data_IF_837693636112
#
_entry.id   IF_837693636112
#
_cell.length_a   1.000
_cell.length_b   1.000
_cell.length_c   1.000
_cell.angle_alpha   90.00
_cell.angle_beta   90.00
_cell.angle_gamma   90.00
#
_symmetry.space_group_name_H-M   'P 1'
#
loop_
_entity.id
_entity.type
_entity.pdbx_description
1 polymer ?
#
# COMPACT_ATOMS: atom_id res chain seq x y z
N UNK A 1 -0.55 -5.26 -20.81
CA UNK A 1 -0.38 -3.47 -21.06
C UNK A 1 -1.76 -3.53 -21.72
N UNK A 2 -2.28 -2.12 -20.70
CA UNK A 2 -3.54 -1.77 -21.55
C UNK A 2 -3.04 -0.41 -22.29
N UNK A 3 -3.50 -0.38 -23.60
CA UNK A 3 -3.22 0.50 -24.61
C UNK A 3 -3.78 1.98 -23.18
N UNK A 4 -3.55 3.20 -24.05
CA UNK A 4 -3.68 4.05 -23.82
C UNK A 4 -4.98 4.58 -24.58
N UNK A 5 -6.21 5.39 -24.30
CA UNK A 5 -7.35 6.65 -24.82
C UNK A 5 -6.54 7.35 -26.25
N UNK A 6 -5.88 7.97 -25.32
CA UNK A 6 -5.21 8.71 -26.46
C UNK A 6 -3.71 8.91 -26.44
N UNK A 7 -3.13 8.75 -27.15
CA UNK A 7 -1.25 9.27 -27.11
C UNK A 7 -0.35 10.04 -26.21
N UNK A 8 0.36 9.26 -25.16
CA UNK A 8 1.01 10.17 -23.92
C UNK A 8 1.84 10.78 -24.45
N UNK A 9 1.40 12.39 -24.68
CA UNK A 9 2.66 13.19 -24.87
C UNK A 9 3.42 13.89 -24.45
N UNK A 10 2.96 13.42 -22.91
CA UNK A 10 4.04 14.13 -21.32
C UNK A 10 5.13 13.83 -21.35
N UNK A 11 6.58 15.08 -21.55
CA UNK A 11 7.49 14.64 -21.54
C UNK A 11 8.41 14.46 -20.19
N UNK A 12 8.62 13.27 -19.93
CA UNK A 12 9.75 12.69 -18.60
C UNK A 12 10.79 13.23 -19.05
N UNK A 13 11.18 14.18 -18.42
CA UNK A 13 12.63 14.50 -17.99
C UNK A 13 14.00 13.90 -17.57
N UNK A 14 15.00 14.11 -17.97
CA UNK A 14 15.98 13.19 -17.20
C UNK A 14 16.30 13.72 -15.16
N UNK A 15 16.56 13.13 -14.28
CA UNK A 15 16.61 13.48 -13.41
C UNK A 15 18.10 14.80 -13.00
N UNK A 16 17.73 15.52 -12.24
CA UNK A 16 19.05 16.64 -11.66
C UNK A 16 19.38 15.85 -10.17
N UNK A 17 20.86 15.57 -10.19
CA UNK A 17 21.27 15.18 -8.86
C UNK A 17 22.30 16.15 -8.20
N UNK A 18 21.90 16.73 -7.60
CA UNK A 18 22.60 17.85 -6.53
C UNK A 18 23.62 17.01 -5.49
N UNK A 19 24.49 18.01 -4.81
CA UNK A 19 26.00 17.69 -4.01
C UNK A 19 24.82 17.23 -2.46
N UNK A 20 24.21 18.82 -2.37
CA UNK A 20 23.17 18.88 -0.95
C UNK A 20 21.71 18.96 -1.05
N UNK A 21 21.19 19.13 0.10
CA UNK A 21 19.47 19.38 -0.13
C UNK A 21 19.09 20.91 -0.16
N UNK A 22 20.15 21.34 0.37
CA UNK A 22 19.57 22.85 0.30
C UNK A 22 19.71 23.54 -1.70
N UNK A 23 20.75 22.83 -1.99
CA UNK A 23 21.27 23.27 -3.54
C UNK A 23 20.33 22.78 -4.54
N UNK A 24 19.14 21.41 -3.91
CA UNK A 24 18.44 20.24 -4.31
C UNK A 24 17.20 21.80 -4.35
N UNK A 25 17.13 22.35 -3.39
CA UNK A 25 15.52 23.02 -3.25
C UNK A 25 15.25 24.06 -3.32
N UNK A 26 17.15 24.58 -3.68
CA UNK A 26 17.37 26.24 -4.35
C UNK A 26 16.69 25.90 -5.84
N UNK A 27 16.91 24.99 -6.37
CA UNK A 27 16.66 25.01 -7.75
C UNK A 27 15.25 24.61 -7.89
N UNK A 28 14.44 23.65 -7.31
CA UNK A 28 13.28 23.10 -7.52
C UNK A 28 12.11 24.88 -7.77
N UNK A 29 12.64 25.90 -6.37
CA UNK A 29 12.49 26.36 -6.21
C UNK A 29 12.65 27.67 -7.77
N UNK A 30 13.25 27.60 -8.08
CA UNK A 30 13.74 28.70 -9.36
C UNK A 30 13.28 28.14 -10.79
N UNK A 31 12.53 26.74 -10.57
CA UNK A 31 12.45 26.06 -11.41
C UNK A 31 10.12 26.02 -11.39
N UNK A 32 10.22 26.16 -10.14
CA UNK A 32 8.67 26.42 -9.72
C UNK A 32 8.80 28.16 -10.19
N UNK A 33 9.43 28.88 -10.02
CA UNK A 33 9.29 30.18 -10.14
C UNK A 33 8.56 30.73 -11.76
N UNK A 34 10.03 30.13 -12.66
CA UNK A 34 10.42 29.91 -14.00
C UNK A 34 8.86 29.76 -14.39
N UNK A 35 8.05 28.85 -13.83
CA UNK A 35 7.08 28.04 -14.63
C UNK A 35 5.45 28.85 -14.56
N UNK A 36 5.47 29.55 -13.31
CA UNK A 36 4.43 29.88 -12.42
C UNK A 36 4.46 31.52 -13.20
N UNK A 37 5.35 31.97 -13.59
CA UNK A 37 5.49 33.43 -14.24
C UNK A 37 5.18 32.96 -15.79
N UNK A 38 5.50 31.87 -15.93
CA UNK A 38 5.10 31.14 -17.48
C UNK A 38 3.73 31.12 -17.28
N UNK A 39 2.90 30.74 -16.20
CA UNK A 39 1.11 30.78 -16.25
C UNK A 39 1.21 29.29 -16.16
N UNK A 40 2.33 28.52 -16.07
CA UNK A 40 1.95 26.74 -16.17
C UNK A 40 1.86 26.23 -14.71
N UNK A 41 0.75 25.44 -14.48
CA UNK A 41 0.05 24.98 -13.37
C UNK A 41 1.85 23.62 -13.16
N UNK A 42 2.12 23.99 -11.39
CA UNK A 42 2.96 23.09 -10.86
C UNK A 42 2.56 22.16 -9.75
N UNK A 43 2.84 20.74 -9.66
CA UNK A 43 2.53 19.37 -8.41
C UNK A 43 3.92 19.35 -7.90
N UNK A 44 4.13 19.86 -6.38
CA UNK A 44 5.22 19.57 -6.33
C UNK A 44 5.42 17.91 -5.31
N UNK A 45 5.86 17.41 -5.54
CA UNK A 45 5.60 15.60 -4.66
C UNK A 45 6.69 15.87 -3.60
N UNK A 46 6.31 15.83 -2.35
CA UNK A 46 7.28 15.65 -1.42
C UNK A 46 7.21 14.41 -0.53
N UNK A 47 8.35 13.53 -0.21
CA UNK A 47 7.83 11.85 0.63
C UNK A 47 7.02 12.63 1.75
N UNK A 48 7.46 13.81 2.87
CA UNK A 48 7.14 14.01 3.76
C UNK A 48 6.76 15.66 4.24
N UNK A 49 6.05 15.39 5.61
CA UNK A 49 5.53 16.96 5.79
C UNK A 49 6.30 17.32 6.35
N UNK A 50 7.76 17.41 6.90
CA UNK A 50 8.49 18.53 6.87
C UNK A 50 9.25 18.75 6.04
N UNK A 51 9.24 18.04 4.85
CA UNK A 51 10.09 18.72 3.58
C UNK A 51 9.13 19.51 3.05
N UNK A 52 7.42 18.75 2.82
CA UNK A 52 6.86 19.94 2.31
C UNK A 52 6.39 21.47 2.90
N UNK A 53 6.55 21.03 4.63
CA UNK A 53 6.65 22.52 5.22
C UNK A 53 7.82 22.83 4.74
N UNK A 54 8.91 22.81 4.59
CA UNK A 54 10.18 23.61 4.27
C UNK A 54 10.11 24.19 3.17
N UNK A 55 10.06 23.36 2.16
CA UNK A 55 9.41 23.75 0.89
C UNK A 55 8.50 25.08 0.54
N UNK A 56 7.94 24.97 1.31
CA UNK A 56 6.09 26.18 1.40
C UNK A 56 7.15 27.36 2.12
N UNK A 57 7.66 27.47 3.17
CA UNK A 57 8.43 28.61 3.48
C UNK A 57 9.21 28.93 3.00
N UNK A 58 10.00 28.50 2.26
CA UNK A 58 11.16 28.36 0.93
C UNK A 58 10.14 29.42 0.02
N UNK A 59 9.14 29.12 -0.56
CA UNK A 59 8.18 29.72 -1.13
C UNK A 59 7.61 30.99 -1.14
N UNK A 60 6.97 30.94 -0.02
CA UNK A 60 6.89 31.77 0.75
C UNK A 60 7.65 33.47 1.01
N UNK A 61 8.63 32.40 1.11
CA UNK A 61 9.87 33.91 0.90
C UNK A 61 10.11 34.52 -0.25
N UNK A 62 10.17 33.59 -1.57
CA UNK A 62 10.45 34.42 -2.57
C UNK A 62 8.66 35.05 -3.52
N UNK A 63 7.97 35.07 -2.53
CA UNK A 63 6.35 35.73 -2.76
C UNK A 63 5.46 34.89 -3.60
N UNK A 64 5.83 33.66 -4.11
CA UNK A 64 4.64 32.67 -4.59
C UNK A 64 3.72 31.92 -3.60
N UNK A 65 2.82 32.61 -4.24
CA UNK A 65 1.02 31.97 -3.95
C UNK A 65 1.13 30.22 -3.93
N UNK A 66 1.16 29.81 -3.16
CA UNK A 66 0.61 28.12 -3.20
C UNK A 66 -0.05 27.44 -2.13
N UNK A 67 -0.79 26.34 -2.60
CA UNK A 67 -1.23 25.27 -1.57
C UNK A 67 -0.79 24.32 -1.26
N UNK A 68 -0.89 23.89 0.19
CA UNK A 68 -0.09 22.46 0.63
C UNK A 68 -0.87 21.43 1.12
N UNK A 69 -0.49 20.82 0.67
CA UNK A 69 -1.64 19.32 0.60
C UNK A 69 -0.97 18.30 1.58
N UNK A 70 -1.66 18.45 3.39
CA UNK A 70 -0.37 17.20 3.88
C UNK A 70 -2.21 16.44 4.38
N UNK A 71 -1.68 15.55 5.09
CA UNK A 71 -2.83 14.46 6.03
C UNK A 71 -3.09 15.31 7.00
N UNK A 72 -2.69 16.71 7.10
CA UNK A 72 -3.69 17.47 8.63
C UNK A 72 -5.16 18.10 8.03
N UNK A 73 -5.01 17.68 6.64
CA UNK A 73 -6.05 19.20 6.17
C UNK A 73 -7.05 17.64 4.91
N UNK A 74 -7.78 16.78 5.52
CA UNK A 74 -8.17 15.77 4.67
C UNK A 74 -9.59 16.49 3.79
N UNK A 75 -10.36 17.60 5.03
CA UNK A 75 -11.36 18.04 4.16
C UNK A 75 -11.37 19.06 2.90
N UNK A 76 -10.02 19.83 3.09
CA UNK A 76 -10.00 20.49 1.79
C UNK A 76 -8.97 19.68 0.33
N UNK A 77 -8.54 18.48 1.37
CA UNK A 77 -7.76 18.12 -0.02
C UNK A 77 -8.62 18.09 -1.57
N UNK A 78 -10.02 17.17 -1.48
CA UNK A 78 -10.24 17.55 -2.72
C UNK A 78 -10.76 19.16 -3.43
N UNK A 79 -10.43 19.55 -2.61
CA UNK A 79 -10.76 20.90 -3.31
C UNK A 79 -9.25 21.55 -4.06
N UNK A 80 -8.11 21.53 -3.29
CA UNK A 80 -6.79 21.98 -3.68
C UNK A 80 -6.38 21.23 -4.67
N UNK A 81 -6.79 19.78 -4.89
CA UNK A 81 -6.65 19.04 -5.66
C UNK A 81 -7.17 19.43 -7.14
N UNK A 82 -8.60 19.57 -7.02
CA UNK A 82 -9.38 19.72 -8.43
C UNK A 82 -9.14 21.44 -8.85
N UNK A 83 -8.39 22.10 -8.11
CA UNK A 83 -7.71 23.22 -8.73
C UNK A 83 -6.43 23.68 -9.17
N UNK A 84 -5.84 22.37 -8.95
CA UNK A 84 -4.49 22.43 -9.14
C UNK A 84 -4.01 22.53 -10.63
N UNK A 85 -4.66 22.35 -11.53
CA UNK A 85 -4.32 22.41 -13.20
C UNK A 85 -4.76 23.68 -13.03
N UNK A 86 -4.65 25.33 -12.59
CA UNK A 86 -5.27 26.16 -12.90
C UNK A 86 -4.32 27.04 -13.25
N UNK A 87 -4.32 28.32 -14.30
CA UNK A 87 -2.79 28.80 -14.81
C UNK A 87 -2.20 29.30 -13.57
N UNK A 88 -0.85 28.81 -13.46
CA UNK A 88 0.03 29.27 -12.53
C UNK A 88 -0.43 29.14 -11.32
N UNK A 89 -1.13 27.56 -10.99
CA UNK A 89 -1.54 27.31 -9.87
C UNK A 89 0.17 26.67 -9.21
N UNK A 90 0.60 26.64 -7.85
CA UNK A 90 1.56 25.74 -7.38
C UNK A 90 1.01 25.07 -6.17
N UNK A 91 1.05 23.65 -5.99
CA UNK A 91 0.57 23.03 -5.03
C UNK A 91 2.13 21.89 -4.33
N UNK A 92 1.91 22.23 -3.29
CA UNK A 92 2.59 21.03 -2.89
C UNK A 92 1.42 19.73 -2.39
N UNK A 93 2.09 18.68 -2.40
CA UNK A 93 1.44 17.39 -2.07
C UNK A 93 2.04 17.10 -1.46
N UNK A 94 2.04 15.85 -0.34
CA UNK A 94 3.12 15.02 0.49
C UNK A 94 2.32 13.79 -0.32
N UNK A 95 3.02 12.76 -0.47
CA UNK A 95 3.00 11.65 -2.00
C UNK A 95 1.78 11.07 -2.46
N UNK A 96 0.73 10.74 -1.26
CA UNK A 96 -0.31 10.02 -1.63
C UNK A 96 -1.75 11.06 -1.66
N UNK A 97 -1.35 12.21 -1.13
CA UNK A 97 -2.05 13.27 -1.23
C UNK A 97 -3.24 13.82 -2.71
N UNK A 98 -4.38 13.61 -2.61
CA UNK A 98 -5.30 14.05 -3.84
C UNK A 98 -5.30 12.47 -4.81
N UNK A 99 -5.07 11.17 -4.31
CA UNK A 99 -5.45 9.96 -4.85
C UNK A 99 -6.78 9.71 -5.30
N UNK A 100 -7.35 9.30 -6.10
CA UNK A 100 -8.68 9.44 -6.45
C UNK A 100 -9.22 10.21 -7.14
N UNK A 101 -8.58 11.99 -7.10
CA UNK A 101 -9.44 12.85 -7.60
C UNK A 101 -7.97 13.31 -8.93
N UNK A 102 -8.90 13.87 -9.84
CA UNK A 102 -8.50 14.13 -10.98
C UNK A 102 -7.97 15.29 -11.21
N UNK A 103 -6.66 15.84 -11.68
CA UNK A 103 -6.40 17.06 -11.98
C UNK A 103 -6.91 17.77 -13.84
N UNK A 104 -7.82 18.28 -13.80
CA UNK A 104 -7.94 18.88 -15.15
C UNK A 104 -7.27 20.49 -15.49
N UNK A 105 -6.92 20.23 -16.69
CA UNK A 105 -6.60 21.83 -17.13
C UNK A 105 -7.38 22.87 -16.39
N UNK A 106 -7.28 24.15 -16.15
CA UNK A 106 -7.72 24.58 -15.99
C UNK A 106 -8.86 25.11 -14.85
N UNK A 107 -9.35 23.78 -14.36
CA UNK A 107 -9.42 23.78 -12.72
C UNK A 107 -11.02 22.58 -12.97
N UNK A 108 -11.71 22.17 -12.05
CA UNK A 108 -12.96 20.82 -12.04
C UNK A 108 -14.25 21.95 -11.90
N UNK A 109 -14.57 22.03 -13.14
CA UNK A 109 -15.88 22.42 -13.54
C UNK A 109 -17.26 21.44 -12.38
N UNK A 110 -16.85 20.48 -12.23
CA UNK A 110 -18.26 19.48 -11.23
C UNK A 110 -17.95 19.98 -9.99
N UNK A 111 -16.36 20.62 -9.59
CA UNK A 111 -16.27 20.68 -8.45
C UNK A 111 -16.83 21.67 -7.92
N UNK A 112 -16.42 23.05 -8.88
CA UNK A 112 -17.17 24.33 -8.60
C UNK A 112 -18.71 24.48 -8.73
N UNK A 113 -19.70 23.48 -9.66
CA UNK A 113 -20.65 23.71 -9.50
C UNK A 113 -21.40 22.84 -7.98
N UNK A 114 -20.55 22.02 -7.33
CA UNK A 114 -20.86 21.24 -5.98
C UNK A 114 -20.79 22.25 -4.88
N UNK A 115 -19.89 23.30 -5.17
CA UNK A 115 -19.25 23.76 -4.37
C UNK A 115 -20.13 25.14 -4.07
N UNK A 116 -20.53 25.59 -4.71
CA UNK A 116 -22.05 26.71 -5.24
C UNK A 116 -23.32 26.34 -4.86
N UNK A 117 -23.68 24.67 -5.30
CA UNK A 117 -24.67 24.46 -4.68
C UNK A 117 -24.57 23.94 -3.29
N UNK A 118 -23.55 23.86 -2.37
CA UNK A 118 -23.41 24.16 -1.05
C UNK A 118 -23.71 25.40 -0.61
N UNK A 119 -22.82 26.52 -1.04
CA UNK A 119 -23.02 27.65 -0.42
C UNK A 119 -24.42 28.54 -1.12
N UNK A 120 -25.36 27.87 -1.88
CA UNK A 120 -27.15 27.64 -1.82
C UNK A 120 -27.59 27.33 -0.80
N UNK A 121 -27.28 26.17 -0.16
CA UNK A 121 -27.63 25.51 1.05
C UNK A 121 -28.35 24.66 0.52
N UNK A 122 -28.33 23.82 -0.77
CA UNK A 122 -28.76 22.22 -1.05
C UNK A 122 -27.97 21.31 0.23
N UNK A 123 -28.26 19.93 0.35
CA UNK A 123 -28.01 19.27 1.25
C UNK A 123 -27.00 18.82 0.51
N UNK A 124 -26.19 17.75 1.12
CA UNK A 124 -25.03 16.52 0.59
C UNK A 124 -25.55 15.76 0.18
N UNK A 125 -26.84 15.08 0.66
CA UNK A 125 -27.55 13.96 -0.29
C UNK A 125 -28.21 14.48 -1.90
N UNK A 126 -28.92 15.69 -1.91
CA UNK A 126 -29.12 16.10 -3.37
C UNK A 126 -27.59 16.58 -4.39
N UNK A 127 -27.11 16.83 -3.62
CA UNK A 127 -25.98 16.97 -4.34
C UNK A 127 -25.28 16.29 -4.56
N UNK A 128 -25.21 14.80 -3.87
CA UNK A 128 -24.51 13.35 -4.66
C UNK A 128 -25.86 12.68 -5.73
N UNK A 129 -26.98 12.89 -5.58
CA UNK A 129 -28.41 13.01 -6.41
C UNK A 129 -28.21 13.65 -7.94
N UNK A 130 -27.53 14.80 -7.71
CA UNK A 130 -27.82 15.56 -8.81
C UNK A 130 -26.55 15.36 -10.04
N UNK A 131 -25.67 14.53 -9.62
CA UNK A 131 -24.79 14.09 -10.70
C UNK A 131 -25.36 12.17 -10.90
N UNK A 132 -26.38 11.96 -10.46
CA UNK A 132 -26.95 10.52 -11.04
C UNK A 132 -27.74 10.57 -11.83
N UNK A 133 -27.60 9.33 -12.99
CA UNK A 133 -28.22 8.81 -14.09
C UNK A 133 -29.60 8.31 -14.25
N UNK A 134 -30.06 7.78 -12.71
CA UNK A 134 -31.22 7.31 -12.46
C UNK A 134 -32.56 7.65 -12.74
N UNK A 135 -33.56 7.28 -13.25
CA UNK A 135 -34.77 7.98 -13.03
C UNK A 135 -35.11 8.10 -12.16
N UNK A 136 -35.99 9.52 -11.55
CA UNK A 136 -36.97 9.59 -10.16
C UNK A 136 -37.72 10.70 -10.68
N UNK A 137 -38.70 10.46 -10.08
CA UNK A 137 -39.99 11.50 -9.81
C UNK A 137 -39.53 12.50 -8.95
N UNK A 138 -38.53 11.96 -7.88
CA UNK A 138 -38.59 13.55 -6.94
C UNK A 138 -38.16 15.16 -7.40
N UNK A 139 -39.24 15.99 -7.37
CA UNK A 139 -39.12 17.17 -7.87
C UNK A 139 -37.43 17.90 -7.09
N UNK A 140 -37.48 17.74 -6.36
CA UNK A 140 -35.96 18.24 -5.65
C UNK A 140 -34.96 18.03 -6.04
N UNK A 141 -34.48 16.36 -6.71
CA UNK A 141 -33.56 16.12 -7.35
C UNK A 141 -33.31 16.01 -8.51
N UNK A 142 -34.77 16.24 -9.48
CA UNK A 142 -34.57 17.04 -10.99
C UNK A 142 -34.41 18.48 -11.16
N UNK A 143 -34.92 19.40 -9.76
CA UNK A 143 -34.54 20.60 -9.59
C UNK A 143 -33.07 20.91 -9.33
N UNK A 144 -32.47 20.01 -8.57
CA UNK A 144 -30.77 19.98 -8.26
C UNK A 144 -29.65 19.40 -9.23
N UNK A 145 -30.58 18.56 -10.41
CA UNK A 145 -29.86 17.98 -11.34
C UNK A 145 -29.76 19.41 -12.61
N UNK A 146 -31.30 19.92 -12.39
CA UNK A 146 -31.11 21.33 -13.69
C UNK A 146 -30.07 22.31 -13.07
N UNK A 147 -30.15 22.60 -11.98
CA UNK A 147 -28.94 23.43 -11.29
C UNK A 147 -27.52 23.29 -11.50
N UNK A 148 -27.39 21.81 -10.90
CA UNK A 148 -25.90 21.04 -11.66
C UNK A 148 -25.62 21.58 -13.08
N UNK A 149 -26.56 20.97 -13.80
CA UNK A 149 -26.26 21.47 -15.31
C UNK A 149 -25.78 22.52 -15.82
N UNK A 150 -26.69 23.53 -15.54
CA UNK A 150 -26.78 25.13 -15.68
C UNK A 150 -25.21 25.71 -15.03
N UNK A 151 -25.45 25.48 -13.47
CA UNK A 151 -23.31 25.39 -12.97
C UNK A 151 -22.33 25.09 -13.86
N UNK A 152 -22.56 23.35 -14.02
CA UNK A 152 -21.21 23.31 -14.23
C UNK A 152 -20.89 23.54 -15.87
N UNK A 153 -22.60 24.05 -16.93
CA UNK A 153 -21.90 24.37 -17.92
C UNK A 153 -21.52 26.04 -18.16
N UNK A 154 -21.78 26.58 -16.84
CA UNK A 154 -21.40 27.83 -16.92
C UNK A 154 -20.29 27.56 -16.61
N UNK A 155 -19.45 26.96 -15.53
CA UNK A 155 -18.00 26.97 -15.29
C UNK A 155 -17.43 26.35 -16.13
N UNK A 156 -17.69 24.73 -16.69
CA UNK A 156 -17.13 25.05 -18.39
C UNK A 156 -16.61 25.81 -19.21
N UNK A 157 -17.80 26.60 -19.49
CA UNK A 157 -17.18 28.19 -20.17
C UNK A 157 -16.34 28.87 -19.65
N UNK A 158 -16.75 29.35 -18.65
CA UNK A 158 -15.65 30.03 -17.70
C UNK A 158 -14.10 29.12 -17.96
N UNK A 159 -13.57 28.26 -17.76
CA UNK A 159 -12.92 27.07 -17.79
C UNK A 159 -12.07 27.20 -19.31
N UNK A 160 -12.63 27.21 -19.85
CA UNK A 160 -12.24 26.31 -21.18
C UNK A 160 -11.07 27.63 -21.53
N UNK A 161 -11.22 29.05 -22.11
CA UNK A 161 -10.06 29.33 -21.87
C UNK A 161 -9.22 29.81 -21.81
N UNK A 162 -8.83 29.33 -20.18
CA UNK A 162 -7.82 29.08 -19.12
C UNK A 162 -6.90 27.83 -19.55
N UNK A 163 -7.98 26.25 -19.55
CA UNK A 163 -7.36 25.49 -20.00
C UNK A 163 -6.89 25.25 -21.15
N UNK A 164 -6.68 26.49 -22.21
CA UNK A 164 -6.45 26.31 -23.23
C UNK A 164 -4.89 27.16 -23.14
N UNK A 165 -4.99 28.26 -22.49
CA UNK A 165 -3.69 28.61 -21.90
C UNK A 165 -2.77 27.71 -21.32
N UNK A 166 -3.30 26.97 -20.24
CA UNK A 166 -2.53 26.22 -19.83
C UNK A 166 -1.91 24.87 -20.47
N UNK A 167 -2.70 24.81 -21.49
CA UNK A 167 -2.02 23.72 -22.55
C UNK A 167 -0.85 24.39 -23.32
N UNK A 168 -0.80 25.76 -23.78
CA UNK A 168 -0.31 26.25 -24.96
C UNK A 168 0.98 26.59 -23.62
N UNK A 169 0.96 26.51 -22.08
CA UNK A 169 2.27 26.73 -21.46
C UNK A 169 2.92 25.47 -21.27
N UNK A 170 2.45 24.29 -21.95
CA UNK A 170 3.02 23.11 -21.72
C UNK A 170 2.45 22.08 -20.92
N UNK A 171 1.02 22.53 -20.22
CA UNK A 171 0.34 21.57 -19.62
C UNK A 171 0.74 21.72 -18.12
N UNK A 172 0.68 20.86 -17.27
CA UNK A 172 0.72 20.27 -15.92
C UNK A 172 1.81 19.84 -15.79
N UNK A 173 2.86 20.59 -14.70
CA UNK A 173 4.38 20.40 -14.77
C UNK A 173 4.43 19.63 -13.36
N UNK A 174 4.95 17.98 -13.14
CA UNK A 174 5.24 17.41 -12.00
C UNK A 174 6.86 17.80 -11.62
N UNK A 175 6.57 18.05 -10.46
CA UNK A 175 8.38 18.18 -10.01
C UNK A 175 8.30 17.26 -9.00
N UNK A 176 9.06 16.12 -8.97
CA UNK A 176 9.46 15.28 -7.79
C UNK A 176 10.59 15.61 -7.04
N UNK A 177 10.37 15.71 -5.79
CA UNK A 177 12.15 16.52 -4.81
C UNK A 177 12.62 15.77 -4.31
N UNK A 178 12.27 13.91 -4.40
CA UNK A 178 12.67 12.58 -4.71
C UNK A 178 12.35 11.47 -5.27
N UNK A 179 13.12 10.43 -4.87
CA UNK A 179 12.58 9.43 -5.61
C UNK A 179 11.88 8.41 -4.29
N UNK A 180 10.91 7.61 -5.08
CA UNK A 180 10.35 7.04 -3.27
C UNK A 180 11.33 5.51 -3.62
N UNK A 181 10.70 4.65 -3.05
CA UNK A 181 11.33 3.07 -2.24
C UNK A 181 10.64 2.27 -3.64
N UNK A 182 9.81 2.79 -4.38
CA UNK A 182 9.33 1.99 -5.79
C UNK A 182 8.97 2.80 -7.13
N UNK A 183 9.38 2.50 -8.13
CA UNK A 183 8.95 3.23 -9.24
C UNK A 183 7.52 3.30 -9.62
N UNK A 184 6.71 2.62 -8.92
CA UNK A 184 5.18 2.86 -9.37
C UNK A 184 4.64 3.84 -8.72
N UNK A 185 5.27 4.31 -7.28
CA UNK A 185 4.82 5.64 -7.08
C UNK A 185 5.21 6.76 -7.57
N UNK A 186 6.60 6.88 -8.19
CA UNK A 186 6.57 7.88 -8.90
C UNK A 186 6.20 7.88 -10.12
N UNK A 187 5.78 6.79 -10.58
CA UNK A 187 4.91 6.74 -11.68
C UNK A 187 3.59 7.20 -11.75
N UNK A 188 3.03 6.67 -10.59
CA UNK A 188 1.74 7.15 -10.25
C UNK A 188 1.38 9.06 -9.86
N UNK A 189 2.67 9.49 -9.16
CA UNK A 189 3.12 10.99 -9.45
C UNK A 189 3.17 11.38 -10.85
N UNK A 190 4.39 10.71 -11.59
CA UNK A 190 4.12 11.55 -12.99
C UNK A 190 2.76 11.38 -13.55
N UNK A 191 2.01 10.44 -13.52
CA UNK A 191 0.57 10.09 -14.23
C UNK A 191 -0.48 11.10 -13.62
N UNK A 192 -0.33 12.00 -12.69
CA UNK A 192 -1.10 12.44 -12.98
C UNK A 192 -1.19 14.20 -13.59
N UNK A 193 -0.15 13.94 -14.68
CA UNK A 193 0.37 14.97 -15.76
C UNK A 193 -0.15 14.05 -16.82
N UNK A 194 -0.50 14.74 -18.21
CA UNK A 194 -0.47 14.20 -19.59
C UNK A 194 -1.43 13.48 -19.61
N UNK A 195 -2.88 12.94 -18.57
CA UNK A 195 -3.83 12.83 -19.02
C UNK A 195 -4.37 13.03 -20.36
N UNK A 196 -5.49 12.09 -20.71
CA UNK A 196 -6.21 12.00 -21.98
C UNK A 196 -5.86 12.67 -23.42
N UNK A 197 -3.92 12.72 -23.81
CA UNK A 197 -3.96 13.38 -24.40
C UNK A 197 -2.97 14.66 -24.28
N UNK A 198 -3.24 14.85 -22.89
CA UNK A 198 -3.25 16.74 -22.61
C UNK A 198 -1.49 16.85 -22.34
N UNK A 199 -0.84 18.09 -23.23
CA UNK A 199 0.63 18.12 -22.89
C UNK A 199 0.84 18.14 -21.26
N UNK A 200 2.17 17.93 -20.61
CA UNK A 200 2.61 18.39 -19.47
C UNK A 200 4.04 17.60 -19.25
N UNK A 201 4.52 18.00 -18.53
CA UNK A 201 5.40 17.94 -17.77
C UNK A 201 6.22 17.28 -16.41
N UNK A 202 7.64 16.14 -16.58
CA UNK A 202 7.55 15.84 -15.02
C UNK A 202 9.14 15.37 -15.21
N UNK A 203 9.56 16.11 -14.06
CA UNK A 203 11.43 15.94 -13.46
C UNK A 203 11.09 15.84 -11.88
N UNK A 204 12.49 15.21 -11.54
CA UNK A 204 12.78 14.93 -10.19
C UNK A 204 14.18 15.32 -10.10
N UNK A 205 13.77 15.99 -9.05
CA UNK A 205 15.20 16.62 -8.13
C UNK A 205 15.97 15.72 -7.00
N UNK A 206 17.02 15.26 -6.87
CA UNK A 206 17.53 14.75 -5.95
C UNK A 206 18.76 15.28 -5.45
N UNK A 207 18.98 15.11 -4.44
CA UNK A 207 20.19 15.02 -3.76
C UNK A 207 20.80 13.64 -2.86
N UNK A 208 22.34 14.01 -2.79
CA UNK A 208 23.19 12.93 -2.35
C UNK A 208 22.58 12.52 -0.85
N UNK A 209 22.17 13.45 -0.84
CA UNK A 209 21.24 13.56 1.33
C UNK A 209 20.48 12.58 1.44
N UNK A 210 19.88 12.70 0.03
CA UNK A 210 18.62 11.70 0.02
C UNK A 210 18.32 10.33 0.43
N UNK A 211 17.28 9.54 1.36
CA UNK A 211 17.31 8.65 2.52
C UNK A 211 17.25 7.53 0.46
N UNK A 212 17.19 7.39 -0.17
CA UNK A 212 17.22 6.38 -1.26
C UNK A 212 19.05 6.65 -1.57
N UNK A 213 19.51 7.73 -1.82
CA UNK A 213 20.66 7.47 -2.27
C UNK A 213 21.95 7.43 -1.11
N UNK A 214 21.71 7.68 -0.06
CA UNK A 214 22.56 7.28 1.18
C UNK A 214 22.31 6.01 1.80
N UNK A 215 20.96 5.42 1.37
CA UNK A 215 21.49 4.10 1.90
C UNK A 215 21.38 2.93 0.78
N UNK A 216 21.57 3.08 -0.54
CA UNK A 216 21.61 2.04 -1.25
C UNK A 216 22.21 2.77 -2.76
N UNK A 217 22.56 3.51 -2.78
CA UNK A 217 23.72 4.73 -4.21
C UNK A 217 24.46 5.51 -3.98
N UNK A 218 25.02 5.87 -2.39
CA UNK A 218 25.87 6.51 -2.10
C UNK A 218 27.30 7.09 -2.73
N UNK A 219 27.89 6.14 -2.10
CA UNK A 219 29.13 5.67 -2.24
C UNK A 219 29.66 6.05 -3.98
N UNK A 220 28.87 5.13 -4.55
CA UNK A 220 29.76 4.98 -6.33
C UNK A 220 29.22 6.23 -6.47
N UNK A 221 28.28 7.22 -6.05
CA UNK A 221 27.49 8.97 -7.20
C UNK A 221 28.65 9.61 -6.38
N UNK A 222 28.74 9.60 -4.96
CA UNK A 222 29.49 10.32 -4.45
C UNK A 222 30.93 10.40 -4.75
N UNK A 223 31.49 9.04 -5.31
CA UNK A 223 32.89 8.93 -5.79
C UNK A 223 32.53 9.73 -7.24
N UNK A 224 32.05 9.67 -7.86
CA UNK A 224 32.04 10.08 -9.23
C UNK A 224 31.71 11.67 -9.05
N UNK A 225 31.29 12.20 -8.51
CA UNK A 225 30.60 13.67 -8.01
C UNK A 225 32.21 14.03 -7.64
N UNK A 226 32.76 13.69 -6.33
CA UNK A 226 34.05 13.98 -6.19
C UNK A 226 35.48 14.21 -7.01
N UNK A 227 35.18 13.00 -7.89
CA UNK A 227 36.17 12.88 -9.07
C UNK A 227 35.83 14.21 -9.95
N UNK A 228 34.58 14.25 -10.57
CA UNK A 228 34.14 15.37 -11.06
C UNK A 228 34.52 17.14 -10.78
N UNK A 229 35.14 16.99 -9.37
CA UNK A 229 35.18 17.91 -8.60
C UNK A 229 33.35 19.39 -9.13
N UNK A 230 32.45 18.91 -8.97
CA UNK A 230 31.31 19.75 -9.33
C UNK A 230 30.90 20.25 -8.28
N UNK A 231 30.41 22.18 -8.97
CA UNK A 231 30.73 22.59 -7.62
C UNK A 231 29.12 22.43 -7.34
N UNK A 232 29.05 22.94 -5.79
CA UNK A 232 27.72 22.50 -4.96
C UNK A 232 26.23 22.62 -5.67
N UNK A 233 26.10 23.59 -6.38
CA UNK A 233 24.72 24.42 -6.73
C UNK A 233 24.69 23.92 -7.99
N UNK A 234 25.67 22.95 -9.03
CA UNK A 234 25.37 22.57 -10.37
C UNK A 234 25.27 20.86 -10.33
N UNK A 235 24.13 21.12 -11.04
CA UNK A 235 23.27 19.59 -11.13
C UNK A 235 24.10 18.64 -12.39
N UNK A 236 24.23 17.13 -12.02
CA UNK A 236 24.52 16.59 -12.61
C UNK A 236 23.79 15.87 -13.52
N UNK A 237 23.38 15.82 -14.92
CA UNK A 237 22.64 15.14 -15.62
C UNK A 237 23.00 14.17 -16.47
N UNK A 238 22.70 12.89 -15.93
CA UNK A 238 23.54 11.62 -16.41
C UNK A 238 23.17 10.40 -16.31
N UNK A 239 22.66 9.79 -17.64
CA UNK A 239 22.04 8.72 -17.62
C UNK A 239 22.60 7.19 -16.76
N UNK A 240 24.11 7.81 -16.76
CA UNK A 240 24.63 6.54 -15.62
C UNK A 240 24.68 6.89 -14.54
N UNK A 241 24.23 7.83 -13.90
CA UNK A 241 23.45 8.21 -12.51
C UNK A 241 21.74 7.95 -12.40
N UNK A 242 21.33 7.98 -13.22
CA UNK A 242 19.55 7.47 -13.42
C UNK A 242 19.63 6.26 -13.46
N UNK A 243 20.38 5.54 -14.14
CA UNK A 243 20.59 3.88 -13.70
C UNK A 243 21.04 3.24 -12.60
N UNK A 244 22.03 4.06 -11.85
CA UNK A 244 22.20 3.07 -10.42
C UNK A 244 20.82 3.69 -9.43
N UNK A 245 20.82 4.97 -9.57
CA UNK A 245 19.11 5.41 -9.16
C UNK A 245 18.11 4.26 -9.07
N UNK A 246 18.10 3.74 -10.33
CA UNK A 246 16.92 2.77 -10.91
C UNK A 246 17.47 1.31 -10.05
N UNK A 247 18.54 1.43 -10.17
CA UNK A 247 19.59 -0.28 -9.14
C UNK A 247 19.02 -0.13 -8.32
N UNK A 248 19.17 0.83 -7.61
CA UNK A 248 18.97 1.22 -6.18
C UNK A 248 17.23 1.27 -5.68
N UNK A 249 16.84 1.88 -6.61
CA UNK A 249 15.20 1.74 -6.47
C UNK A 249 14.98 -0.14 -6.67
N UNK A 250 15.14 -1.02 -7.52
CA UNK A 250 15.24 -2.15 -7.57
C UNK A 250 15.67 -3.39 -6.39
N UNK A 251 16.81 -2.95 -5.71
CA UNK A 251 16.96 -3.06 -4.55
C UNK A 251 16.19 -3.29 -3.20
N UNK A 252 15.84 -2.27 -3.48
CA UNK A 252 14.59 -1.71 -2.28
C UNK A 252 13.40 -2.62 -2.74
N UNK A 253 12.61 -2.65 -3.48
CA UNK A 253 11.90 -3.01 -4.43
C UNK A 253 11.80 -4.61 -3.73
N UNK A 254 13.20 -5.67 -4.23
CA UNK A 254 13.48 -6.95 -4.12
C UNK A 254 13.18 -7.00 -2.36
N UNK A 255 14.23 -6.09 -1.58
CA UNK A 255 13.73 -6.57 -0.68
C UNK A 255 12.69 -6.28 0.85
N UNK A 256 11.82 -5.15 0.04
CA UNK A 256 10.60 -5.33 0.39
C UNK A 256 9.62 -6.39 0.01
N UNK A 257 9.92 -6.83 -1.37
CA UNK A 257 9.26 -7.85 -1.72
C UNK A 257 9.37 -9.41 -0.62
N UNK A 258 10.78 -9.71 -0.47
CA UNK A 258 10.93 -10.76 0.03
C UNK A 258 10.57 -10.94 1.64
N UNK A 259 10.57 -9.74 2.03
CA UNK A 259 10.10 -9.47 3.42
C UNK A 259 8.78 -9.71 3.64
N UNK A 260 7.69 -9.00 2.68
CA UNK A 260 6.50 -9.10 2.50
C UNK A 260 6.18 -10.93 2.20
N UNK A 261 7.30 -11.62 1.28
CA UNK A 261 6.71 -13.20 1.04
C UNK A 261 7.19 -14.00 2.32
N UNK A 262 7.93 -13.85 2.96
CA UNK A 262 8.30 -14.18 4.51
C UNK A 262 7.47 -13.96 5.13
N UNK A 263 6.98 -12.89 5.45
CA UNK A 263 5.52 -12.67 6.33
C UNK A 263 4.41 -13.55 5.61
N UNK A 264 3.98 -13.29 4.56
CA UNK A 264 2.85 -14.31 4.16
C UNK A 264 2.96 -15.76 4.69
N UNK A 265 4.57 -16.27 4.14
CA UNK A 265 4.68 -17.51 4.18
C UNK A 265 4.36 -18.12 5.83
N UNK A 266 4.62 -17.03 6.64
CA UNK A 266 3.94 -17.62 8.31
C UNK A 266 2.74 -17.42 8.22
N UNK A 267 2.01 -16.07 8.21
CA UNK A 267 0.57 -16.37 8.04
C UNK A 267 -0.24 -17.20 7.65
N UNK A 268 -0.05 -18.12 6.05
CA UNK A 268 -0.38 -18.91 5.64
C UNK A 268 -0.15 -20.32 6.56
N UNK A 269 0.58 -20.49 7.28
CA UNK A 269 0.43 -21.40 8.59
C UNK A 269 -0.17 -21.37 9.41
N UNK A 270 -0.23 -20.36 10.11
CA UNK A 270 -1.01 -19.36 11.20
C UNK A 270 -2.62 -19.91 10.41
N UNK A 271 -2.93 -19.56 9.30
CA UNK A 271 -4.21 -19.49 8.83
C UNK A 271 -4.51 -21.12 8.50
N UNK A 272 -3.70 -22.36 8.40
CA UNK A 272 -3.92 -23.81 8.55
C UNK A 272 -4.32 -23.56 9.73
N UNK A 273 -3.70 -23.71 10.44
CA UNK A 273 -3.46 -24.00 11.59
C UNK A 273 -5.56 -23.29 12.49
N UNK A 274 -5.42 -22.45 11.92
CA UNK A 274 -6.71 -21.88 12.51
C UNK A 274 -7.67 -22.61 12.26
N UNK A 275 -7.65 -22.61 10.35
CA UNK A 275 -8.88 -23.74 9.59
C UNK A 275 -9.23 -24.73 10.17
N UNK A 276 -7.98 -25.50 10.78
CA UNK A 276 -8.24 -26.48 11.42
C UNK A 276 -9.17 -26.67 12.41
N UNK A 277 -8.32 -25.91 13.40
CA UNK A 277 -9.38 -25.66 14.41
C UNK A 277 -10.80 -25.37 14.49
N UNK A 278 -10.74 -24.16 13.64
CA UNK A 278 -12.77 -24.10 12.93
C UNK A 278 -13.12 -25.04 12.42
N UNK A 279 -12.67 -25.82 11.46
CA UNK A 279 -13.65 -26.85 11.39
C UNK A 279 -13.64 -28.22 12.38
N UNK A 280 -13.05 -28.53 13.46
CA UNK A 280 -12.80 -29.22 14.34
C UNK A 280 -14.36 -28.69 14.89
N UNK A 281 -14.37 -27.30 15.53
CA UNK A 281 -14.90 -26.55 16.41
C UNK A 281 -16.12 -26.68 15.62
N UNK A 282 -16.50 -26.22 14.04
CA UNK A 282 -17.85 -26.54 13.35
C UNK A 282 -18.03 -27.63 13.84
N UNK A 283 -17.40 -29.14 13.31
CA UNK A 283 -17.79 -30.37 13.53
C UNK A 283 -18.61 -30.26 14.82
N UNK A 284 -18.51 -29.99 16.06
CA UNK A 284 -18.89 -30.22 17.52
C UNK A 284 -19.87 -29.32 17.49
N UNK A 285 -20.00 -28.10 16.97
CA UNK A 285 -21.44 -27.29 17.05
C UNK A 285 -22.93 -27.80 16.41
N UNK A 286 -22.34 -28.00 14.64
CA UNK A 286 -23.13 -28.96 13.91
C UNK A 286 -24.02 -30.18 14.32
N UNK A 287 -23.12 -30.71 15.76
CA UNK A 287 -23.88 -31.85 16.19
C UNK A 287 -23.53 -33.39 15.33
N UNK A 288 -22.86 -33.37 14.90
CA UNK A 288 -21.68 -34.41 14.24
C UNK A 288 -21.49 -35.53 15.09
N UNK A 289 -21.97 -37.22 14.67
CA UNK A 289 -20.98 -37.77 15.16
C UNK A 289 -19.74 -37.85 15.56
N UNK A 290 -19.28 -37.14 16.90
CA UNK A 290 -17.73 -37.23 17.32
C UNK A 290 -17.22 -38.41 17.77
N UNK A 291 -18.11 -39.45 18.27
CA UNK A 291 -17.26 -40.62 18.56
C UNK A 291 -16.21 -41.50 17.71
N UNK A 292 -16.40 -41.46 15.90
CA UNK A 292 -14.78 -41.69 15.54
C UNK A 292 -13.84 -40.89 15.11
N UNK A 293 -14.12 -39.47 15.79
CA UNK A 293 -12.92 -38.57 15.62
C UNK A 293 -12.37 -38.85 17.28
N UNK A 294 -13.30 -39.07 18.21
CA UNK A 294 -12.42 -39.11 19.50
C UNK A 294 -11.52 -40.21 19.48
N UNK A 295 -12.37 -41.88 19.08
CA UNK A 295 -11.54 -43.09 19.25
C UNK A 295 -10.32 -42.51 18.17
N UNK A 296 -10.22 -42.28 17.46
CA UNK A 296 -9.22 -42.13 16.48
C UNK A 296 -8.00 -41.32 16.98
N UNK A 297 -8.84 -40.31 18.14
CA UNK A 297 -7.31 -39.42 18.65
C UNK A 297 -7.24 -40.02 19.93
N UNK A 298 -7.73 -40.81 20.37
CA UNK A 298 -7.44 -41.70 21.45
C UNK A 298 -5.98 -42.92 20.59
N UNK A 299 -6.58 -43.75 19.53
CA UNK A 299 -5.58 -44.74 18.88
C UNK A 299 -4.33 -43.85 18.63
N UNK A 300 -4.59 -42.44 18.33
CA UNK A 300 -2.97 -41.61 17.94
C UNK A 300 -2.40 -41.57 19.16
N UNK A 301 -3.11 -41.10 20.16
CA UNK A 301 -2.37 -40.80 21.51
C UNK A 301 -1.71 -42.14 22.33
N UNK A 302 -2.55 -43.12 22.28
CA UNK A 302 -2.05 -44.61 22.27
C UNK A 302 -0.68 -44.92 21.69
N UNK A 303 -0.94 -44.97 20.18
CA UNK A 303 0.16 -45.43 19.46
C UNK A 303 1.36 -44.42 19.59
N UNK A 304 1.07 -43.21 19.56
CA UNK A 304 2.76 -42.24 19.72
C UNK A 304 3.28 -42.48 21.05
N UNK A 305 2.20 -42.45 22.19
CA UNK A 305 2.94 -43.30 23.76
C UNK A 305 3.59 -44.34 23.83
N UNK A 306 3.36 -45.50 22.76
CA UNK A 306 4.04 -46.62 22.46
C UNK A 306 5.44 -46.48 22.00
N UNK A 307 5.24 -45.48 20.47
CA UNK A 307 6.06 -45.20 20.23
C UNK A 307 7.82 -44.27 20.92
N UNK A 308 6.88 -43.86 21.68
CA UNK A 308 7.59 -42.45 22.52
C UNK A 308 8.51 -43.44 23.92
N UNK A 309 7.85 -44.62 24.49
CA UNK A 309 8.19 -45.47 25.52
C UNK A 309 8.81 -46.48 25.44
N UNK A 310 8.62 -47.48 23.79
CA UNK A 310 9.10 -48.55 23.56
C UNK A 310 9.18 -48.47 21.82
N UNK A 311 10.15 -47.77 21.81
CA UNK A 311 10.55 -47.14 20.36
C UNK A 311 11.13 -48.30 19.66
N UNK A 312 10.83 -48.65 18.37
CA UNK A 312 11.03 -50.27 17.09
C UNK A 312 12.93 -49.77 17.65
N UNK A 313 13.33 -49.08 17.20
CA UNK A 313 15.17 -48.88 17.45
C UNK A 313 15.74 -49.40 18.86
N UNK A 314 15.26 -49.54 19.35
CA UNK A 314 15.25 -49.99 20.92
C UNK A 314 15.52 -51.46 21.29
N UNK A 315 16.29 -52.13 21.86
CA UNK A 315 15.48 -53.29 22.36
C UNK A 315 15.21 -53.71 23.60
N UNK A 316 14.24 -54.71 23.38
CA UNK A 316 12.99 -54.36 25.05
C UNK A 316 13.51 -54.37 26.18
N UNK A 317 14.98 -54.28 26.73
CA UNK A 317 15.68 -54.27 27.68
C UNK A 317 15.68 -53.01 28.02
N UNK A 318 15.63 -52.20 27.14
CA UNK A 318 15.85 -50.66 27.27
C UNK A 318 14.75 -49.70 26.99
N UNK A 319 13.43 -50.29 26.60
CA UNK A 319 12.33 -49.40 26.80
C UNK A 319 11.97 -49.19 28.00
N UNK A 320 11.18 -48.11 28.10
CA UNK A 320 10.83 -47.64 29.49
C UNK A 320 9.44 -47.84 29.60
N UNK A 321 8.87 -49.23 29.98
CA UNK A 321 7.93 -49.97 30.59
C UNK A 321 7.31 -49.06 31.68
N UNK A 322 7.95 -48.64 32.75
CA UNK A 322 7.46 -48.41 33.92
C UNK A 322 6.61 -47.00 33.45
N UNK A 323 7.43 -45.99 32.91
CA UNK A 323 7.01 -44.50 31.94
C UNK A 323 5.64 -44.66 31.30
N UNK A 324 5.35 -45.86 30.56
CA UNK A 324 4.35 -46.24 29.79
C UNK A 324 3.34 -46.77 30.49
N UNK A 325 3.40 -47.62 31.60
CA UNK A 325 2.20 -47.46 32.72
C UNK A 325 1.99 -47.14 33.68
N UNK A 326 2.75 -45.64 33.88
CA UNK A 326 2.50 -44.57 34.26
C UNK A 326 1.52 -43.54 34.13
N UNK A 327 1.89 -43.45 32.65
CA UNK A 327 1.00 -42.55 31.54
C UNK A 327 -0.47 -42.96 31.86
N UNK A 328 -1.06 -44.12 31.44
CA UNK A 328 -1.53 -44.74 31.63
C UNK A 328 -2.85 -45.00 32.67
N UNK A 329 -1.74 -45.16 33.74
CA UNK A 329 -2.17 -45.39 35.23
C UNK A 329 -3.58 -45.18 36.14
N UNK A 330 -4.62 -46.03 36.54
CA UNK A 330 -5.74 -45.63 36.40
C UNK A 330 -7.18 -45.65 35.76
N UNK A 331 -6.65 -45.53 34.63
CA UNK A 331 -7.82 -45.18 33.23
C UNK A 331 -7.79 -46.66 32.36
N UNK A 332 -6.30 -46.72 31.72
CA UNK A 332 -5.95 -47.79 30.70
C UNK A 332 -4.79 -49.20 31.53
N UNK A 333 -4.30 -48.42 32.29
CA UNK A 333 -3.33 -49.53 32.67
C UNK A 333 -3.24 -49.68 34.46
N UNK A 334 -3.23 -50.81 35.05
CA UNK A 334 -2.96 -51.06 36.15
C UNK A 334 -1.28 -51.00 36.69
N UNK A 335 -0.98 -51.06 37.87
CA UNK A 335 0.34 -51.47 38.43
C UNK A 335 0.87 -52.33 38.22
N UNK A 336 0.19 -53.68 37.44
CA UNK A 336 0.70 -55.31 37.27
C UNK A 336 0.42 -55.26 35.84
N UNK A 337 0.28 -54.37 34.72
CA UNK A 337 0.25 -54.37 33.31
C UNK A 337 1.39 -54.40 32.82
N UNK A 338 2.13 -55.47 31.84
CA UNK A 338 3.31 -54.82 31.17
C UNK A 338 4.54 -55.68 32.25
N UNK A 339 3.77 -56.08 33.11
CA UNK A 339 5.46 -56.74 34.13
C UNK A 339 6.33 -57.81 33.72
N UNK A 340 6.18 -58.75 32.22
CA UNK A 340 7.28 -59.92 32.45
C UNK A 340 6.68 -59.84 30.74
N UNK A 341 7.65 -58.89 30.09
CA UNK A 341 7.83 -59.47 27.94
C UNK A 341 6.59 -59.75 27.55
N UNK A 342 6.44 -58.48 27.05
CA UNK A 342 5.02 -58.46 26.22
C UNK A 342 5.87 -57.56 25.11
N UNK A 343 4.64 -58.19 23.99
CA UNK A 343 4.88 -57.75 22.19
C UNK A 343 4.40 -56.10 22.27
N UNK A 344 4.98 -55.35 21.41
CA UNK A 344 4.55 -54.25 21.13
C UNK A 344 3.52 -54.03 20.16
N UNK A 345 3.28 -55.12 19.60
CA UNK A 345 2.17 -54.30 19.30
C UNK A 345 1.10 -55.29 20.18
N UNK A 346 0.85 -56.68 20.13
CA UNK A 346 -0.02 -56.67 21.38
C UNK A 346 -0.22 -55.61 22.07
N UNK A 347 0.65 -54.80 23.03
CA UNK A 347 0.24 -54.16 24.03
C UNK A 347 -0.52 -52.99 23.61
N UNK A 348 -0.18 -52.61 22.46
CA UNK A 348 -0.59 -51.51 21.33
C UNK A 348 -2.16 -52.25 21.31
N UNK A 349 -2.67 -52.92 20.77
CA UNK A 349 -3.53 -53.71 20.16
C UNK A 349 -4.60 -53.85 22.03
N UNK A 350 -3.94 -53.87 22.48
CA UNK A 350 -4.70 -54.46 24.01
C UNK A 350 -4.60 -52.73 24.50
N UNK A 351 -4.07 -51.89 24.60
CA UNK A 351 -4.42 -50.51 25.15
C UNK A 351 -5.40 -49.93 24.45
N UNK A 352 -5.52 -50.13 23.01
CA UNK A 352 -6.78 -49.72 22.26
C UNK A 352 -7.88 -50.27 22.47
N UNK A 353 -8.09 -51.51 22.48
CA UNK A 353 -9.34 -52.38 23.07
C UNK A 353 -9.66 -51.63 24.21
N UNK A 354 -9.08 -51.64 25.70
CA UNK A 354 -9.62 -50.74 26.37
C UNK A 354 -9.62 -49.65 26.33
N UNK A 355 -9.30 -48.88 25.30
CA UNK A 355 -9.78 -47.63 25.35
C UNK A 355 -10.87 -47.07 24.76
N UNK A 356 -11.04 -48.39 23.62
CA UNK A 356 -12.95 -48.42 23.10
C UNK A 356 -13.76 -48.75 24.01
N UNK A 357 -13.43 -50.09 24.96
CA UNK A 357 -14.52 -50.04 25.90
C UNK A 357 -14.57 -49.06 26.92
N UNK A 358 -13.54 -48.67 27.17
CA UNK A 358 -13.69 -47.49 28.64
C UNK A 358 -14.89 -46.28 28.01
N UNK A 359 -14.42 -46.04 26.60
CA UNK A 359 -15.05 -44.74 25.56
C UNK A 359 -16.72 -45.23 25.72
N UNK A 360 -16.76 -46.57 25.33
CA UNK A 360 -18.44 -47.22 25.45
C UNK A 360 -19.22 -47.33 26.29
N UNK A 361 -18.24 -47.63 27.47
CA UNK A 361 -19.21 -47.40 28.94
C UNK A 361 -19.46 -46.58 29.28
N UNK A 362 -18.54 -45.43 29.08
CA UNK A 362 -18.75 -44.01 29.31
C UNK A 362 -20.34 -42.81 28.77
N UNK A 363 -20.16 -43.39 27.74
CA UNK A 363 -21.05 -43.41 26.79
C UNK A 363 -22.84 -43.41 26.65
N UNK A 364 -22.68 -44.59 27.60
CA UNK A 364 -23.85 -45.19 28.20
C UNK A 364 -24.47 -44.61 29.75
N UNK A 365 -23.62 -43.84 30.23
CA UNK A 365 -24.56 -43.25 31.74
C UNK A 365 -24.67 -41.85 31.19
#
# INVERSE_FOLDING_TARGET
EIPTNKPMIRKDMDDLVYKTEPAKFNAVIDDIVERHEKGQPVLVGTISIEKSETLSKLLKKRGIKHEVLNAKYHEKEAEIVAQAGKLGAVTIATNMAGRGTDIMLGGNAEFLAKSEMRRKGYSEELIAESTGFGDTDNEDIISAREEFQALEKKYKNEISGEAEQVRQAGGLCIIGTERHESRRIDNQLRGRSGRQGDPGVSRFYLSLEDDLMRLFGGERVTTIMNTLRTPEDMPIESKMISNVIESSQKRVESRNFSVRKSVLSFDDVMNRQRELIYKQRDQVLDGENLKPVILKMLDECITESIDFYCPKALSHSDWNIAGLREKFLGWLTTPEDFADGFDREDAKEELIERGHKLYDEREKL
#
